data_IF_358006041535
#
_entry.id   IF_358006041535
#
_cell.length_a   1.000
_cell.length_b   1.000
_cell.length_c   1.000
_cell.angle_alpha   90.00
_cell.angle_beta   90.00
_cell.angle_gamma   90.00
#
_symmetry.space_group_name_H-M   'P 1'
#
loop_
_entity.id
_entity.type
_entity.pdbx_description
1 polymer ?
#
# COMPACT_ATOMS: atom_id res chain seq x y z
N UNK A 1 4.51 6.90 9.81
CA UNK A 1 3.99 5.86 10.12
C UNK A 1 3.95 4.98 8.98
N UNK A 2 4.00 3.81 9.00
CA UNK A 2 4.14 2.72 7.70
C UNK A 2 2.53 2.27 7.44
N UNK A 3 2.26 2.17 6.45
CA UNK A 3 0.95 2.19 5.55
C UNK A 3 1.17 0.85 4.26
N UNK A 4 0.23 0.29 4.71
CA UNK A 4 0.08 -0.62 3.47
C UNK A 4 -1.22 -0.44 2.91
N UNK A 5 -1.14 -0.64 1.37
CA UNK A 5 -2.08 -0.09 0.32
C UNK A 5 -2.27 -1.35 -0.39
N UNK A 6 -4.00 -1.73 -0.18
CA UNK A 6 -4.43 -3.10 -1.19
C UNK A 6 -5.56 -2.42 -1.84
N UNK A 7 -5.59 -2.50 -3.04
CA UNK A 7 -6.27 -2.22 -3.97
C UNK A 7 -6.32 -2.46 -5.52
N UNK A 8 -6.89 -3.15 -6.23
CA UNK A 8 -6.85 -4.01 -7.40
C UNK A 8 -6.74 -2.85 -8.72
N UNK A 9 -7.81 -2.05 -8.56
CA UNK A 9 -7.32 -0.56 -9.38
C UNK A 9 -6.13 0.44 -9.32
N UNK A 10 -5.33 0.22 -10.86
CA UNK A 10 -4.18 0.76 -10.49
C UNK A 10 -4.40 2.17 -10.47
N UNK A 11 -5.47 3.33 -10.56
CA UNK A 11 -5.68 4.56 -10.56
C UNK A 11 -5.66 5.08 -9.68
N UNK A 12 -6.86 4.08 -8.26
CA UNK A 12 -6.92 4.22 -7.49
C UNK A 12 -5.61 4.10 -6.36
N UNK A 13 -4.93 3.13 -6.40
CA UNK A 13 -3.77 2.76 -5.73
C UNK A 13 -2.57 3.51 -6.20
N UNK A 14 -2.29 4.59 -7.30
CA UNK A 14 -1.83 5.05 -7.52
C UNK A 14 -2.38 6.72 -6.75
N UNK A 15 -3.53 7.03 -7.01
CA UNK A 15 -3.87 8.43 -6.20
C UNK A 15 -3.29 7.93 -4.68
N UNK A 16 -4.05 6.92 -4.09
CA UNK A 16 -3.48 6.75 -2.64
C UNK A 16 -1.42 6.85 -2.79
N UNK A 17 -0.72 6.18 -3.16
CA UNK A 17 0.42 6.37 -3.23
C UNK A 17 0.74 7.67 -2.93
N UNK A 18 0.51 8.72 -4.08
CA UNK A 18 0.75 9.87 -4.34
C UNK A 18 0.72 10.33 -3.01
N UNK A 19 -0.71 10.47 -2.87
CA UNK A 19 -1.81 11.21 -1.54
C UNK A 19 -0.32 10.72 -0.23
N UNK A 20 -0.31 10.01 0.09
CA UNK A 20 0.26 9.60 1.44
C UNK A 20 2.05 9.71 1.30
N UNK A 21 2.53 9.30 -0.13
CA UNK A 21 3.83 10.15 -0.29
C UNK A 21 3.76 11.46 0.01
N UNK A 22 2.98 12.90 -0.28
CA UNK A 22 2.48 14.31 -0.01
C UNK A 22 2.38 14.15 1.38
N UNK A 23 2.49 13.36 2.10
CA UNK A 23 1.97 13.32 3.72
C UNK A 23 3.32 13.25 4.53
N UNK A 24 4.28 12.64 3.63
CA UNK A 24 5.77 12.30 4.20
C UNK A 24 5.67 10.90 5.02
N UNK A 25 4.67 10.11 4.46
CA UNK A 25 4.76 8.65 5.35
C UNK A 25 5.12 7.55 4.56
N UNK A 26 6.07 6.60 4.97
CA UNK A 26 6.18 5.65 4.18
C UNK A 26 5.13 4.54 3.77
N UNK A 27 5.28 3.58 2.51
CA UNK A 27 4.12 3.07 2.38
C UNK A 27 4.52 1.84 1.22
N UNK A 28 4.12 0.78 1.63
CA UNK A 28 3.99 -0.33 0.82
C UNK A 28 2.39 -0.60 -0.24
N UNK A 29 2.71 -0.92 -0.91
CA UNK A 29 1.05 -1.12 -2.22
C UNK A 29 1.25 -2.33 -2.77
N UNK A 30 -0.04 -3.21 -2.97
CA UNK A 30 -0.06 -4.26 -3.85
C UNK A 30 -1.62 -4.40 -4.21
N UNK A 31 -1.55 -4.74 -5.48
CA UNK A 31 -2.85 -5.32 -6.18
C UNK A 31 -3.84 -6.20 -5.67
N UNK A 32 -3.39 -7.04 -4.55
CA UNK A 32 -3.57 -8.77 -4.50
C UNK A 32 -3.95 -8.79 -3.08
N UNK A 33 -4.86 -9.00 -2.40
CA UNK A 33 -5.32 -8.98 -1.40
C UNK A 33 -5.01 -10.45 -0.46
N UNK A 34 -3.92 -11.57 -1.68
CA UNK A 34 -3.70 -12.72 -0.98
C UNK A 34 -2.08 -12.13 -0.27
N UNK A 35 -1.47 -10.96 -1.62
CA UNK A 35 -0.04 -10.48 -1.01
C UNK A 35 -0.19 -10.10 0.11
N UNK A 36 -1.24 -8.81 -0.24
CA UNK A 36 -1.26 -7.86 0.91
C UNK A 36 -0.97 -8.75 2.57
N UNK A 37 -2.26 -9.93 2.50
CA UNK A 37 -1.97 -10.42 3.83
C UNK A 37 -0.49 -10.89 3.88
N UNK A 38 0.43 -11.62 2.95
CA UNK A 38 1.36 -12.23 3.41
C UNK A 38 2.28 -10.54 3.80
N UNK A 39 2.45 -9.45 3.08
CA UNK A 39 3.17 -8.55 3.87
C UNK A 39 2.64 -7.97 5.06
N UNK A 40 1.69 -8.54 5.48
CA UNK A 40 1.21 -8.30 6.32
C UNK A 40 1.54 -8.81 8.22
N UNK A 41 1.81 -10.16 7.14
CA UNK A 41 2.21 -11.43 7.88
C UNK A 41 3.86 -10.93 8.40
N UNK A 42 4.49 -10.87 7.28
CA UNK A 42 5.88 -11.07 6.88
C UNK A 42 6.26 -9.37 7.94
N UNK A 43 5.53 -8.60 7.85
CA UNK A 43 5.62 -7.07 8.17
C UNK A 43 6.09 -6.51 7.60
N UNK A 44 6.23 -6.90 6.52
CA UNK A 44 6.96 -5.87 5.27
C UNK A 44 5.80 -5.05 4.39
N UNK A 45 5.63 -3.80 5.52
CA UNK A 45 4.57 -2.78 5.24
C UNK A 45 5.26 -1.24 5.62
#
# INVERSE_FOLDING_TARGET
MKILIIDDNTDIRMLLEMTINAMGHEFNSTPSGLEGLEMIKGEIY
#
